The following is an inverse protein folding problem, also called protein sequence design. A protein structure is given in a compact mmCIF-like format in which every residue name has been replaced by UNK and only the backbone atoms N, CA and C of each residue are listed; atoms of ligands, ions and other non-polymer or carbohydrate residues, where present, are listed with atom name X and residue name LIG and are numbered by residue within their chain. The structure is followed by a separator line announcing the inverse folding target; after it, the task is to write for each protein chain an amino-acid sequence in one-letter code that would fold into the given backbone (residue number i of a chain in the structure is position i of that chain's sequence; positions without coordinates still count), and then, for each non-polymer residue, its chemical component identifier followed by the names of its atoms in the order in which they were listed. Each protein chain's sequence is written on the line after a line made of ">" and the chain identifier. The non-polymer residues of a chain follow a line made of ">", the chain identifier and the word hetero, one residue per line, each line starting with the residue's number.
data_IF_677512073591
#
_entry.id   IF_677512073591
#
_cell.length_a   1.000
_cell.length_b   1.000
_cell.length_c   1.000
_cell.angle_alpha   90.00
_cell.angle_beta   90.00
_cell.angle_gamma   90.00
#
_symmetry.space_group_name_H-M   'P 1'
#
loop_
_entity.id
_entity.type
_entity.pdbx_description
1 polymer ?
#
# COMPACT_ATOMS: atom_id res chain seq x y z
N UNK A 1 33.47 -14.60 17.36
CA UNK A 1 32.24 -14.71 17.99
C UNK A 1 30.77 -14.61 17.55
N UNK A 2 30.99 -13.69 16.15
CA UNK A 2 29.74 -13.35 15.32
C UNK A 2 29.21 -14.36 14.40
N UNK A 3 30.01 -15.03 14.31
CA UNK A 3 29.67 -16.22 13.35
C UNK A 3 29.00 -17.17 13.80
N UNK A 4 28.67 -17.48 14.59
CA UNK A 4 28.30 -19.09 15.50
C UNK A 4 26.17 -18.18 16.00
N UNK A 5 26.29 -16.83 15.59
CA UNK A 5 24.99 -16.31 16.33
C UNK A 5 23.98 -16.16 15.15
N UNK A 6 24.93 -15.77 14.22
CA UNK A 6 24.30 -15.83 12.47
C UNK A 6 23.56 -17.00 11.93
N UNK A 7 24.53 -17.66 11.97
CA UNK A 7 23.89 -19.10 11.23
C UNK A 7 22.77 -19.99 12.23
N UNK A 8 22.53 -19.90 13.04
CA UNK A 8 20.82 -19.90 13.45
C UNK A 8 20.04 -19.10 13.88
N UNK A 9 20.37 -18.07 13.54
CA UNK A 9 19.27 -16.67 13.60
C UNK A 9 17.97 -16.93 13.26
N UNK A 10 16.58 -17.40 13.98
CA UNK A 10 15.59 -17.58 13.33
C UNK A 10 15.07 -16.49 12.24
N UNK A 11 13.94 -16.86 11.44
CA UNK A 11 13.89 -16.50 10.51
C UNK A 11 12.65 -15.21 10.85
N UNK A 12 12.31 -14.36 11.98
CA UNK A 12 11.71 -13.95 12.61
C UNK A 12 10.69 -12.59 11.77
N UNK A 13 11.55 -12.42 10.93
CA UNK A 13 11.14 -11.35 10.05
C UNK A 13 9.96 -12.32 8.87
N UNK A 14 9.96 -13.68 8.22
CA UNK A 14 9.24 -14.44 7.80
C UNK A 14 7.99 -15.04 8.76
N UNK A 15 8.07 -15.37 9.58
CA UNK A 15 7.40 -15.52 11.11
C UNK A 15 5.64 -14.07 11.03
N UNK A 16 6.79 -12.98 11.21
CA UNK A 16 6.45 -12.05 11.73
C UNK A 16 5.19 -11.51 10.60
N UNK A 17 6.07 -11.48 9.57
CA UNK A 17 5.95 -10.16 8.27
C UNK A 17 4.95 -10.66 7.41
N UNK A 18 4.37 -9.97 6.69
CA UNK A 18 3.15 -10.16 5.44
C UNK A 18 2.80 -11.81 5.42
N UNK A 19 3.94 -12.50 5.35
CA UNK A 19 4.10 -13.97 4.51
C UNK A 19 3.09 -14.69 6.21
N UNK A 20 3.52 -14.41 7.35
CA UNK A 20 3.40 -14.83 8.42
C UNK A 20 2.07 -14.71 9.37
N UNK A 21 2.59 -14.19 10.47
CA UNK A 21 1.12 -13.91 11.99
C UNK A 21 0.77 -12.69 10.98
N UNK A 22 1.07 -11.83 10.63
CA UNK A 22 0.61 -10.24 10.62
C UNK A 22 -0.10 -10.18 9.32
N UNK A 23 -0.20 -10.76 8.47
CA UNK A 23 -0.60 -11.29 6.79
C UNK A 23 -2.20 -12.28 7.51
N UNK A 24 -2.03 -13.29 8.11
CA UNK A 24 -3.10 -13.66 8.88
C UNK A 24 -4.47 -13.09 9.63
N UNK A 25 -3.60 -12.49 10.54
CA UNK A 25 -4.59 -11.19 11.06
C UNK A 25 -5.20 -10.31 10.26
N UNK A 26 -4.71 -9.58 9.35
CA UNK A 26 -5.40 -8.73 8.41
C UNK A 26 -6.56 -9.51 7.26
N UNK A 27 -5.88 -10.90 6.89
CA UNK A 27 -7.15 -11.79 6.13
C UNK A 27 -8.23 -11.65 7.10
N UNK A 28 -7.98 -12.36 8.26
CA UNK A 28 -9.17 -12.32 9.52
C UNK A 28 -9.52 -11.24 9.46
N UNK A 29 -9.16 -9.89 9.67
CA UNK A 29 -9.75 -8.49 9.57
C UNK A 29 -10.98 -8.18 8.33
N UNK A 30 -10.33 -8.65 7.40
CA UNK A 30 -10.69 -9.13 5.90
C UNK A 30 -11.81 -9.49 6.32
N UNK A 31 -11.98 -10.67 6.32
CA UNK A 31 -13.36 -11.57 6.40
C UNK A 31 -14.12 -11.63 7.07
N UNK A 32 -13.40 -11.33 8.59
CA UNK A 32 -14.78 -10.62 9.47
C UNK A 32 -15.61 -9.08 8.84
N UNK A 33 -15.20 -8.39 7.91
CA UNK A 33 -15.89 -7.39 7.67
C UNK A 33 -16.34 -6.99 6.40
N UNK A 34 -15.96 -8.24 5.47
CA UNK A 34 -16.52 -9.07 4.64
C UNK A 34 -17.98 -9.45 4.87
N UNK A 35 -17.75 -10.49 5.60
CA UNK A 35 -19.28 -11.07 6.69
C UNK A 35 -20.37 -10.03 7.18
N UNK A 36 -19.86 -9.30 7.89
CA UNK A 36 -20.54 -7.59 8.38
C UNK A 36 -20.99 -7.10 7.96
N UNK A 37 -20.75 -6.75 6.06
CA UNK A 37 -20.94 -5.89 5.10
C UNK A 37 -21.93 -6.58 3.99
N UNK A 38 -22.13 -7.96 4.12
CA UNK A 38 -22.66 -8.44 3.12
C UNK A 38 -23.57 -8.01 2.48
N UNK A 39 -24.89 -7.86 3.70
CA UNK A 39 -26.55 -7.05 3.42
C UNK A 39 -26.38 -5.97 3.58
N UNK A 40 -25.10 -5.03 3.29
CA UNK A 40 -25.15 -3.35 3.67
C UNK A 40 -24.64 -2.45 2.70
N UNK A 41 -24.81 -1.29 2.81
CA UNK A 41 -24.05 -0.25 1.81
C UNK A 41 -22.80 -0.42 1.47
N UNK A 42 -22.14 -0.85 2.55
CA UNK A 42 -20.36 -0.94 2.61
C UNK A 42 -19.95 -2.00 1.92
N UNK A 43 -18.87 -1.57 1.04
CA UNK A 43 -17.74 -2.78 0.87
C UNK A 43 -16.10 -2.40 1.09
N UNK A 44 -15.83 -3.49 2.33
CA UNK A 44 -14.36 -3.58 2.09
C UNK A 44 -13.37 -4.07 1.01
N UNK A 45 -12.36 -3.29 0.78
CA UNK A 45 -11.80 -3.56 -0.74
C UNK A 45 -10.32 -3.99 -0.14
N UNK A 46 -9.35 -4.96 -0.42
CA UNK A 46 -7.92 -5.59 -0.04
C UNK A 46 -7.04 -4.58 -0.62
N UNK A 47 -6.04 -3.65 -0.57
CA UNK A 47 -5.01 -2.86 -1.09
C UNK A 47 -6.13 -2.05 -2.28
N UNK A 48 -6.54 -1.50 -1.90
CA UNK A 48 -7.38 -0.06 -3.11
C UNK A 48 -6.67 0.65 -3.81
N UNK A 49 -6.40 0.72 -5.14
CA UNK A 49 -5.63 1.50 -5.96
C UNK A 49 -6.13 2.88 -6.03
N UNK A 50 -7.21 3.44 -5.64
CA UNK A 50 -7.36 4.71 -5.71
C UNK A 50 -6.33 5.86 -5.52
N UNK A 51 -5.58 5.33 -4.43
CA UNK A 51 -4.33 6.61 -4.89
C UNK A 51 -3.15 6.02 -5.32
N UNK A 52 -3.05 5.15 -6.38
CA UNK A 52 -1.92 4.65 -6.97
C UNK A 52 -1.53 5.67 -7.41
N UNK A 53 -2.07 6.89 -8.30
CA UNK A 53 -1.44 7.69 -9.08
C UNK A 53 -1.88 9.34 -8.34
N UNK A 54 -0.40 10.09 -7.63
CA UNK A 54 -0.95 10.98 -6.73
C UNK A 54 0.08 12.00 -6.54
N UNK A 55 1.60 11.72 -6.75
CA UNK A 55 2.85 12.29 -6.91
C UNK A 55 3.30 12.65 -8.73
N UNK A 56 2.86 11.91 -9.28
CA UNK A 56 3.16 12.22 -10.68
C UNK A 56 3.32 12.94 -11.45
N UNK A 57 2.07 13.76 -11.05
CA UNK A 57 1.71 15.18 -12.19
C UNK A 57 1.99 16.72 -11.00
N UNK A 58 2.82 16.58 -10.16
CA UNK A 58 2.64 17.74 -9.22
C UNK A 58 3.74 18.81 -9.72
N UNK A 59 2.96 20.02 -10.35
CA UNK A 59 3.82 21.23 -10.71
C UNK A 59 4.56 21.30 -9.94
N UNK A 60 6.36 21.39 -9.89
CA UNK A 60 7.21 22.12 -9.11
C UNK A 60 7.70 23.16 -9.82
N UNK A 61 8.36 24.34 -9.14
CA UNK A 61 8.77 25.60 -9.81
C UNK A 61 10.22 24.96 -10.30
N UNK A 62 10.82 26.00 -11.34
CA UNK A 62 11.70 25.91 -12.28
C UNK A 62 12.78 25.87 -11.09
N UNK A 63 12.68 26.57 -10.53
CA UNK A 63 14.19 26.45 -9.24
C UNK A 63 14.12 25.21 -8.69
N UNK A 64 12.83 24.62 -8.38
CA UNK A 64 13.02 23.00 -7.42
C UNK A 64 13.68 21.97 -8.46
N UNK A 65 12.87 21.89 -9.72
CA UNK A 65 13.33 21.04 -10.73
C UNK A 65 14.78 20.94 -11.00
N UNK A 66 15.61 22.53 -11.72
CA UNK A 66 16.70 22.74 -11.78
C UNK A 66 17.85 22.26 -10.35
N UNK A 67 17.45 22.36 -8.91
CA UNK A 67 18.34 21.66 -7.62
C UNK A 67 17.77 19.82 -7.73
N UNK A 68 16.77 19.49 -8.21
CA UNK A 68 16.82 18.17 -7.97
C UNK A 68 17.14 17.12 -9.19
N UNK A 69 17.46 15.66 -8.38
CA UNK A 69 17.07 15.12 -9.62
C UNK A 69 16.10 14.57 -10.36
N UNK A 70 16.54 15.08 -12.19
CA UNK A 70 15.32 14.53 -13.01
C UNK A 70 15.66 13.19 -13.75
N UNK A 71 14.73 12.40 -13.55
CA UNK A 71 15.47 11.08 -14.39
C UNK A 71 14.93 11.25 -15.68
N UNK A 72 15.33 10.35 -16.70
CA UNK A 72 14.95 10.28 -18.14
C UNK A 72 13.66 10.51 -18.31
N UNK A 73 13.30 10.62 -19.35
CA UNK A 73 12.03 10.03 -19.97
C UNK A 73 11.25 8.93 -20.20
N UNK A 74 12.22 7.93 -20.51
CA UNK A 74 11.78 6.18 -20.25
C UNK A 74 11.89 6.24 -18.83
N UNK A 75 12.42 6.52 -17.79
CA UNK A 75 12.59 6.28 -16.56
C UNK A 75 11.08 6.98 -16.21
N UNK A 76 10.88 7.91 -16.28
CA UNK A 76 9.81 8.54 -16.08
C UNK A 76 8.32 7.70 -15.97
N UNK A 77 8.39 7.08 -17.54
CA UNK A 77 7.31 7.24 -18.17
C UNK A 77 7.21 5.96 -17.60
N UNK A 78 8.08 4.70 -17.10
CA UNK A 78 8.14 3.30 -16.75
C UNK A 78 7.75 4.21 -15.28
N UNK A 79 8.20 4.73 -14.68
CA UNK A 79 7.60 5.01 -13.04
C UNK A 79 6.41 5.29 -13.04
N UNK A 80 5.80 6.78 -13.71
CA UNK A 80 4.15 6.89 -14.23
C UNK A 80 3.11 5.50 -14.25
N UNK A 81 3.53 4.96 -15.09
CA UNK A 81 3.05 3.39 -15.78
C UNK A 81 2.71 2.46 -14.22
N UNK A 82 4.08 2.77 -13.15
CA UNK A 82 3.76 2.08 -11.92
C UNK A 82 2.79 3.01 -10.78
N UNK A 83 2.56 3.93 -10.78
CA UNK A 83 2.13 4.99 -10.42
C UNK A 83 2.52 5.25 -8.97
N UNK A 84 2.78 6.36 -8.88
CA UNK A 84 3.36 7.03 -7.72
C UNK A 84 2.61 7.45 -6.56
N UNK A 85 2.17 6.85 -5.30
CA UNK A 85 1.25 7.08 -4.90
C UNK A 85 1.26 6.49 -3.64
N UNK A 86 0.32 6.14 -2.92
CA UNK A 86 0.12 4.95 -1.59
C UNK A 86 -0.35 3.88 -1.74
N UNK A 87 -0.34 2.61 -1.20
CA UNK A 87 -1.02 2.05 -0.85
C UNK A 87 -1.55 1.61 -0.07
N UNK A 88 -2.92 2.05 0.52
CA UNK A 88 -3.49 1.26 1.98
C UNK A 88 -3.46 0.34 1.81
N UNK A 89 -3.49 -0.48 3.35
CA UNK A 89 -4.05 -2.31 3.27
C UNK A 89 -5.35 -2.70 2.86
N UNK A 90 -6.46 -1.39 3.62
CA UNK A 90 -7.65 -1.65 3.00
C UNK A 90 -8.68 -0.23 2.66
N UNK A 91 -9.47 -0.45 2.73
CA UNK A 91 -10.27 0.75 2.18
C UNK A 91 -11.76 0.18 2.51
N UNK A 92 -13.01 0.72 3.42
CA UNK A 92 -14.31 0.51 3.43
C UNK A 92 -15.43 1.87 2.55
N UNK A 93 -15.67 1.50 1.71
CA UNK A 93 -16.44 2.38 0.74
C UNK A 93 -18.25 2.06 0.82
N UNK A 94 -18.61 3.42 1.40
CA UNK A 94 -20.26 3.60 1.44
C UNK A 94 -20.89 3.92 0.60
N UNK A 95 -21.61 2.81 0.10
CA UNK A 95 -22.18 3.10 -1.86
C UNK A 95 -23.12 4.49 -2.01
N UNK A 96 -24.20 4.39 -1.03
CA UNK A 96 -24.75 5.52 -0.79
C UNK A 96 -24.14 6.78 -0.67
N UNK A 97 -23.11 7.22 -0.32
CA UNK A 97 -22.38 8.65 -0.01
C UNK A 97 -21.51 8.76 -1.03
N UNK A 98 -21.00 7.57 -1.76
CA UNK A 98 -19.58 7.67 -2.48
C UNK A 98 -18.52 8.15 -1.71
N UNK A 99 -18.28 7.52 -0.60
CA UNK A 99 -17.09 7.92 0.16
C UNK A 99 -16.32 6.62 0.73
N UNK A 100 -15.15 6.72 0.68
CA UNK A 100 -14.34 5.40 1.21
C UNK A 100 -13.25 6.28 2.20
N UNK A 101 -13.26 5.44 3.19
CA UNK A 101 -12.18 5.87 4.73
C UNK A 101 -11.27 4.58 4.34
N UNK A 102 -9.88 5.09 4.54
CA UNK A 102 -8.62 4.37 4.37
C UNK A 102 -8.31 3.92 5.64
N UNK A 103 -7.45 2.95 5.80
CA UNK A 103 -6.85 2.08 6.75
C UNK A 103 -5.57 1.75 6.77
N UNK A 104 -4.85 1.77 7.81
CA UNK A 104 -3.24 1.84 7.50
C UNK A 104 -2.72 1.08 8.92
#
# INVERSE_FOLDING_TARGET
>A
MAKKDLQGRDNWQTESGPGGKAGVAEQNLISVFKEAFKDTDYVISDHPTNLKHLYENVELPAKTIAAIFNPDLATMKNAQKRGWGVSPDFSITNKKREKFYLVK
#
